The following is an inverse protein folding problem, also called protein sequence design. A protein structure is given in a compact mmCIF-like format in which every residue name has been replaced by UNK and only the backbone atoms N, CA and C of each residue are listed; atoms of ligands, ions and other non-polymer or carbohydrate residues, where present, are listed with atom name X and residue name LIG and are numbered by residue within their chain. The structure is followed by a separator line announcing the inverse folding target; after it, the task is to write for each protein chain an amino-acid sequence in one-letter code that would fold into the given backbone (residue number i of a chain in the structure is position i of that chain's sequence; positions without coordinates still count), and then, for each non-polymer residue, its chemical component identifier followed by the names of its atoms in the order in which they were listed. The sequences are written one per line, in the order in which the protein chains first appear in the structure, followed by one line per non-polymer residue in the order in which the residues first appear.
data_IF_456528098133
#
_entry.id   IF_456528098133
#
_cell.length_a   1.000
_cell.length_b   1.000
_cell.length_c   1.000
_cell.angle_alpha   90.00
_cell.angle_beta   90.00
_cell.angle_gamma   90.00
#
_symmetry.space_group_name_H-M   'P 1'
#
loop_
_entity.id
_entity.type
_entity.pdbx_description
1 polymer ?
#
# COMPACT_ATOMS: atom_id res chain seq x y z
N UNK A 1 -75.63 -9.78 -5.55
CA UNK A 1 -74.45 -9.24 -6.00
C UNK A 1 -74.13 -8.01 -5.00
N UNK A 2 -73.23 -8.91 -4.10
CA UNK A 2 -72.94 -7.58 -2.97
C UNK A 2 -71.60 -7.54 -2.79
N UNK A 3 -71.29 -6.00 -2.73
CA UNK A 3 -70.32 -5.29 -3.19
C UNK A 3 -69.18 -5.38 -2.19
N UNK A 4 -68.15 -6.39 -2.48
CA UNK A 4 -66.93 -6.53 -2.24
C UNK A 4 -66.16 -5.57 -1.87
N UNK A 5 -66.83 -4.15 -2.08
CA UNK A 5 -66.45 -2.79 -1.40
C UNK A 5 -65.98 -3.06 -0.21
N UNK A 6 -65.40 -3.88 0.72
CA UNK A 6 -64.43 -3.33 2.06
C UNK A 6 -62.96 -4.27 2.40
N UNK A 7 -62.38 -3.23 2.56
CA UNK A 7 -61.41 -3.05 2.88
C UNK A 7 -59.79 -2.74 1.68
N UNK A 8 -60.45 -2.00 0.46
CA UNK A 8 -59.28 -1.78 0.01
C UNK A 8 -58.78 -0.29 0.35
N UNK A 9 -57.37 -0.95 1.41
CA UNK A 9 -56.36 0.21 2.12
C UNK A 9 -55.41 0.62 0.64
N UNK A 10 -54.71 2.20 1.07
CA UNK A 10 -53.37 2.11 0.92
C UNK A 10 -52.44 1.27 0.94
N UNK A 11 -52.38 0.66 2.26
CA UNK A 11 -51.21 -0.19 2.39
C UNK A 11 -51.51 -1.93 1.52
N UNK A 12 -52.57 -2.20 1.56
CA UNK A 12 -52.78 -3.50 0.33
C UNK A 12 -52.50 -3.04 -0.96
N UNK A 13 -53.03 -2.04 -1.29
CA UNK A 13 -53.10 -1.47 -2.57
C UNK A 13 -51.29 -1.51 -2.90
N UNK A 14 -50.58 -1.05 -1.92
CA UNK A 14 -48.77 -1.15 -1.74
C UNK A 14 -48.41 -1.93 -1.42
N UNK A 15 -48.90 -3.35 -1.10
CA UNK A 15 -48.78 -4.20 -1.52
C UNK A 15 -49.09 -4.89 -2.55
N UNK A 16 -49.96 -4.77 -2.88
CA UNK A 16 -50.31 -5.37 -4.60
C UNK A 16 -49.03 -4.97 -5.56
N UNK A 17 -49.19 -3.75 -5.45
CA UNK A 17 -48.00 -3.27 -6.43
C UNK A 17 -46.73 -3.56 -6.36
N UNK A 18 -46.30 -3.71 -4.88
CA UNK A 18 -45.31 -4.48 -4.39
C UNK A 18 -44.87 -5.85 -5.54
N UNK A 19 -45.90 -6.78 -5.21
CA UNK A 19 -46.32 -8.10 -5.59
C UNK A 19 -45.97 -8.19 -7.14
N UNK A 20 -46.71 -7.37 -7.88
CA UNK A 20 -46.26 -7.51 -9.13
C UNK A 20 -45.06 -6.82 -9.28
N UNK A 21 -44.61 -5.72 -9.17
CA UNK A 21 -43.29 -5.46 -9.29
C UNK A 21 -42.13 -6.28 -9.21
N UNK A 22 -42.37 -7.38 -7.60
CA UNK A 22 -41.24 -8.44 -7.41
C UNK A 22 -41.28 -9.63 -8.93
N UNK A 23 -42.58 -10.01 -9.24
CA UNK A 23 -43.04 -10.80 -10.28
C UNK A 23 -42.40 -10.72 -11.25
N UNK A 24 -42.69 -9.56 -11.89
CA UNK A 24 -41.84 -8.61 -13.06
C UNK A 24 -40.53 -8.89 -13.20
N UNK A 25 -40.03 -8.60 -11.74
CA UNK A 25 -38.37 -8.10 -12.29
C UNK A 25 -38.42 -9.57 -12.28
N UNK A 26 -38.53 -10.51 -11.75
CA UNK A 26 -37.83 -12.02 -11.63
C UNK A 26 -38.14 -12.39 -12.96
N UNK A 27 -39.36 -12.14 -13.72
CA UNK A 27 -39.92 -12.65 -15.10
C UNK A 27 -38.60 -11.99 -16.26
N UNK A 28 -38.43 -11.02 -15.81
CA UNK A 28 -37.30 -10.00 -16.39
C UNK A 28 -35.50 -10.26 -16.15
N UNK A 29 -35.52 -11.03 -15.25
CA UNK A 29 -33.88 -11.29 -14.81
C UNK A 29 -33.99 -12.65 -15.74
N UNK A 30 -34.74 -14.17 -15.53
CA UNK A 30 -35.24 -15.20 -16.19
C UNK A 30 -35.46 -15.01 -17.23
N UNK A 31 -35.78 -13.84 -17.77
CA UNK A 31 -35.76 -13.64 -19.43
C UNK A 31 -34.55 -13.30 -19.94
N UNK A 32 -33.75 -12.53 -19.55
CA UNK A 32 -32.20 -12.03 -19.55
C UNK A 32 -31.14 -13.06 -19.52
N UNK A 33 -31.48 -14.24 -19.10
CA UNK A 33 -30.44 -15.01 -19.07
C UNK A 33 -30.72 -16.02 -19.85
N UNK A 34 -32.41 -16.92 -20.24
CA UNK A 34 -32.42 -17.37 -21.11
C UNK A 34 -31.85 -16.54 -22.80
N UNK A 35 -32.11 -15.48 -22.82
CA UNK A 35 -31.86 -14.27 -23.77
C UNK A 35 -30.17 -14.59 -24.18
N UNK A 36 -29.35 -14.42 -22.93
CA UNK A 36 -27.87 -14.63 -22.52
C UNK A 36 -27.27 -16.11 -23.02
N UNK A 37 -28.32 -16.94 -22.74
CA UNK A 37 -27.93 -18.64 -23.28
C UNK A 37 -28.19 -18.75 -24.63
N UNK A 38 -29.34 -17.72 -25.58
CA UNK A 38 -28.89 -17.94 -26.80
C UNK A 38 -28.29 -17.43 -27.50
N UNK A 39 -27.88 -16.00 -27.07
CA UNK A 39 -26.34 -15.51 -27.16
C UNK A 39 -25.20 -16.12 -27.29
N UNK A 40 -24.89 -16.99 -26.42
CA UNK A 40 -23.94 -18.03 -26.31
C UNK A 40 -23.77 -18.93 -27.18
N UNK A 41 -25.02 -19.55 -27.25
CA UNK A 41 -25.28 -20.40 -28.75
C UNK A 41 -24.91 -20.33 -29.68
N UNK A 42 -26.05 -18.42 -30.59
CA UNK A 42 -25.54 -18.01 -31.24
C UNK A 42 -23.76 -17.60 -31.87
N UNK A 43 -23.10 -17.48 -30.58
CA UNK A 43 -21.75 -16.69 -30.97
C UNK A 43 -21.13 -17.97 -31.00
N UNK A 44 -21.40 -19.48 -31.23
CA UNK A 44 -20.51 -20.17 -31.55
C UNK A 44 -20.98 -20.37 -32.81
N UNK A 45 -22.18 -20.07 -33.72
CA UNK A 45 -22.55 -20.38 -35.34
C UNK A 45 -21.87 -19.27 -36.01
N UNK A 46 -22.24 -18.60 -35.58
CA UNK A 46 -21.60 -17.08 -35.94
C UNK A 46 -20.50 -16.89 -36.59
N UNK A 47 -19.87 -16.43 -37.98
CA UNK A 47 -18.98 -16.49 -38.38
C UNK A 47 -17.74 -15.50 -37.94
N UNK A 48 -16.34 -16.22 -37.41
CA UNK A 48 -15.49 -14.83 -37.24
C UNK A 48 -15.58 -13.31 -37.65
N UNK A 49 -16.11 -12.49 -36.98
CA UNK A 49 -16.46 -11.31 -37.50
C UNK A 49 -17.35 -10.54 -37.54
N UNK A 50 -18.46 -11.72 -38.05
CA UNK A 50 -19.76 -10.91 -38.04
C UNK A 50 -20.60 -10.91 -36.91
N UNK A 51 -20.24 -11.13 -35.83
CA UNK A 51 -20.66 -11.18 -34.65
C UNK A 51 -21.33 -9.69 -34.34
N UNK A 52 -20.99 -8.74 -34.39
CA UNK A 52 -21.44 -7.39 -34.28
C UNK A 52 -22.16 -6.59 -35.26
N UNK A 53 -22.08 -7.40 -36.01
CA UNK A 53 -23.27 -6.96 -37.54
C UNK A 53 -24.69 -7.98 -37.01
N UNK A 54 -23.99 -9.27 -36.80
CA UNK A 54 -25.48 -10.11 -36.45
C UNK A 54 -26.09 -9.36 -35.58
N UNK A 55 -25.53 -9.45 -34.02
CA UNK A 55 -26.53 -8.50 -33.45
C UNK A 55 -27.35 -7.50 -33.32
N UNK A 56 -26.93 -6.54 -34.24
CA UNK A 56 -27.89 -5.17 -34.63
C UNK A 56 -28.67 -5.48 -35.52
N UNK A 57 -28.93 -6.49 -36.56
CA UNK A 57 -29.45 -6.36 -37.63
C UNK A 57 -30.55 -7.53 -37.16
N UNK A 58 -30.26 -8.41 -36.43
CA UNK A 58 -31.07 -9.93 -35.89
C UNK A 58 -31.67 -9.36 -34.47
N UNK A 59 -31.09 -9.08 -33.93
CA UNK A 59 -31.81 -8.67 -32.90
C UNK A 59 -31.05 -7.70 -31.76
N UNK A 60 -31.29 -6.52 -32.46
CA UNK A 60 -30.86 -4.79 -32.41
C UNK A 60 -30.58 -4.56 -31.26
N UNK A 61 -29.16 -5.53 -30.86
CA UNK A 61 -28.35 -5.14 -29.28
C UNK A 61 -26.98 -4.62 -29.97
N UNK A 62 -26.70 -3.81 -28.91
CA UNK A 62 -25.18 -3.69 -28.70
C UNK A 62 -24.17 -4.75 -28.13
N UNK A 63 -22.88 -4.35 -28.51
CA UNK A 63 -22.03 -5.28 -27.88
C UNK A 63 -22.29 -5.33 -26.49
N UNK A 64 -22.06 -4.20 -25.92
CA UNK A 64 -22.40 -4.27 -24.82
C UNK A 64 -23.16 -4.93 -23.83
N UNK A 65 -24.72 -4.51 -24.47
CA UNK A 65 -25.89 -5.45 -23.87
C UNK A 65 -25.61 -7.31 -24.07
N UNK A 66 -25.16 -7.23 -25.22
CA UNK A 66 -24.90 -8.94 -25.33
C UNK A 66 -23.75 -9.67 -24.68
N UNK A 67 -22.91 -8.89 -24.45
CA UNK A 67 -22.29 -9.40 -23.08
C UNK A 67 -22.52 -9.62 -22.10
N UNK A 68 -23.38 -8.29 -21.29
CA UNK A 68 -23.76 -8.31 -19.94
C UNK A 68 -25.13 -9.50 -19.69
N UNK A 69 -25.92 -9.95 -21.32
CA UNK A 69 -27.08 -11.01 -20.86
C UNK A 69 -25.87 -12.47 -21.15
N UNK A 70 -25.02 -12.61 -21.59
CA UNK A 70 -24.14 -13.53 -21.97
C UNK A 70 -23.11 -13.87 -20.51
N UNK A 71 -22.86 -13.12 -19.80
CA UNK A 71 -22.36 -12.77 -18.72
C UNK A 71 -23.43 -13.35 -17.73
N UNK A 72 -24.84 -12.94 -17.20
CA UNK A 72 -25.44 -12.95 -16.64
C UNK A 72 -26.04 -14.16 -16.50
N UNK A 73 -25.88 -14.98 -17.88
CA UNK A 73 -26.03 -16.54 -18.10
C UNK A 73 -25.04 -17.33 -17.40
N UNK A 74 -23.97 -17.01 -17.84
CA UNK A 74 -22.39 -17.79 -17.57
C UNK A 74 -22.19 -18.09 -15.59
N UNK A 75 -22.73 -16.40 -15.07
CA UNK A 75 -22.63 -16.70 -13.85
C UNK A 75 -23.72 -16.44 -12.77
N UNK A 76 -25.26 -17.05 -13.78
CA UNK A 76 -26.36 -17.37 -12.71
C UNK A 76 -27.36 -18.24 -13.59
N UNK A 77 -27.21 -18.35 -14.75
CA UNK A 77 -27.50 -19.63 -15.50
C UNK A 77 -27.45 -20.97 -14.86
N UNK A 78 -26.78 -21.45 -14.36
CA UNK A 78 -26.64 -22.85 -13.89
C UNK A 78 -27.42 -22.71 -12.64
N UNK A 79 -27.78 -21.70 -11.65
CA UNK A 79 -28.33 -21.47 -10.10
C UNK A 79 -29.83 -21.12 -10.54
N UNK A 80 -30.46 -20.38 -11.90
CA UNK A 80 -31.60 -20.79 -11.61
C UNK A 80 -32.19 -21.40 -12.03
N UNK A 81 -33.58 -21.95 -11.22
CA UNK A 81 -34.48 -23.50 -11.32
C UNK A 81 -35.42 -23.28 -12.66
N UNK A 82 -34.58 -23.80 -14.01
CA UNK A 82 -35.19 -24.48 -15.01
C UNK A 82 -36.55 -25.81 -14.89
N UNK A 83 -35.68 -26.35 -14.00
CA UNK A 83 -36.81 -27.18 -13.57
C UNK A 83 -37.06 -28.17 -11.81
N UNK A 84 -35.83 -27.39 -10.85
CA UNK A 84 -35.77 -27.70 -9.50
C UNK A 84 -35.62 -26.52 -8.19
N UNK A 85 -36.69 -26.35 -7.80
CA UNK A 85 -36.89 -24.92 -6.88
C UNK A 85 -35.82 -25.48 -5.44
N UNK A 86 -35.68 -26.15 -5.20
CA UNK A 86 -34.97 -26.90 -4.03
C UNK A 86 -33.82 -26.55 -4.00
N UNK A 87 -32.71 -26.48 -4.32
CA UNK A 87 -31.46 -26.01 -4.36
C UNK A 87 -30.96 -25.05 -3.43
N UNK A 88 -30.27 -24.80 -2.37
CA UNK A 88 -30.23 -23.47 -1.54
C UNK A 88 -29.51 -22.35 -2.67
N UNK A 89 -28.85 -22.56 -3.24
CA UNK A 89 -28.11 -21.64 -4.20
C UNK A 89 -29.38 -20.91 -5.26
N UNK A 90 -30.72 -21.55 -5.14
CA UNK A 90 -31.69 -20.98 -5.98
C UNK A 90 -32.16 -19.98 -5.12
N UNK A 91 -32.04 -19.68 -4.22
CA UNK A 91 -32.84 -19.43 -3.22
C UNK A 91 -32.68 -17.87 -2.89
N UNK A 92 -31.29 -17.81 -2.91
CA UNK A 92 -30.64 -16.31 -2.37
C UNK A 92 -30.74 -15.44 -3.69
N UNK A 93 -30.13 -16.29 -5.28
CA UNK A 93 -30.35 -15.75 -6.43
C UNK A 93 -31.87 -15.60 -7.17
N UNK A 94 -33.05 -16.61 -6.46
CA UNK A 94 -34.34 -16.40 -6.71
C UNK A 94 -34.88 -15.63 -6.96
N UNK A 95 -34.64 -14.52 -5.91
CA UNK A 95 -35.21 -13.40 -5.21
C UNK A 95 -34.45 -11.70 -5.64
N UNK A 96 -33.91 -11.95 -6.42
CA UNK A 96 -33.04 -10.78 -7.30
C UNK A 96 -33.65 -10.48 -8.34
N UNK A 97 -33.48 -9.05 -8.43
CA UNK A 97 -34.34 -8.55 -9.71
C UNK A 97 -32.95 -8.14 -10.82
N UNK A 98 -33.35 -8.31 -11.85
CA UNK A 98 -32.37 -7.62 -12.79
C UNK A 98 -31.19 -6.90 -12.78
N UNK A 99 -31.69 -5.73 -12.21
CA UNK A 99 -30.57 -4.64 -12.33
C UNK A 99 -29.78 -5.07 -10.79
N UNK A 100 -30.13 -5.73 -9.72
CA UNK A 100 -29.58 -6.28 -8.36
C UNK A 100 -28.52 -7.43 -9.18
N UNK A 101 -29.18 -8.18 -10.28
CA UNK A 101 -27.65 -9.07 -10.91
C UNK A 101 -27.25 -8.76 -11.44
N UNK A 102 -27.41 -7.65 -11.87
CA UNK A 102 -26.10 -7.26 -13.35
C UNK A 102 -25.28 -6.55 -12.45
N UNK A 103 -25.58 -5.61 -11.22
CA UNK A 103 -24.82 -4.59 -9.91
C UNK A 103 -23.93 -6.01 -9.42
N UNK A 104 -23.94 -6.91 -9.24
CA UNK A 104 -23.73 -8.24 -8.10
C UNK A 104 -22.56 -8.78 -9.58
N UNK A 105 -23.02 -8.54 -10.41
CA UNK A 105 -21.63 -9.28 -11.52
C UNK A 105 -20.15 -8.07 -11.19
N UNK A 106 -20.29 -7.02 -10.18
CA UNK A 106 -19.12 -6.48 -9.96
C UNK A 106 -18.22 -6.67 -8.69
N UNK A 107 -19.33 -7.70 -8.20
CA UNK A 107 -18.79 -8.69 -7.10
C UNK A 107 -18.07 -10.35 -7.60
N UNK A 108 -16.86 -10.29 -7.17
CA UNK A 108 -15.95 -11.77 -7.30
C UNK A 108 -17.46 -13.17 -7.20
N UNK A 109 -17.66 -13.96 -8.09
CA UNK A 109 -18.32 -15.40 -7.90
C UNK A 109 -18.28 -16.12 -6.50
N UNK A 110 -17.01 -15.75 -6.44
CA UNK A 110 -16.78 -16.58 -4.75
C UNK A 110 -17.15 -15.87 -3.43
N UNK A 111 -17.11 -14.18 -3.62
CA UNK A 111 -17.78 -13.47 -2.34
C UNK A 111 -18.85 -13.26 -2.65
N UNK A 112 -19.42 -13.13 -3.75
CA UNK A 112 -21.13 -13.08 -4.12
C UNK A 112 -22.54 -13.71 -2.89
N UNK A 113 -22.20 -14.87 -2.94
CA UNK A 113 -23.20 -15.03 -1.83
C UNK A 113 -23.08 -14.90 -0.59
N UNK A 114 -21.86 -14.38 0.16
CA UNK A 114 -21.43 -13.76 1.46
C UNK A 114 -21.86 -12.37 1.26
N UNK A 115 -21.42 -11.46 0.12
CA UNK A 115 -21.91 -10.19 0.30
C UNK A 115 -23.63 -10.21 0.10
N UNK A 116 -24.20 -11.37 -0.36
CA UNK A 116 -26.12 -11.50 -0.54
C UNK A 116 -26.11 -11.27 0.29
N UNK A 117 -25.84 -12.51 1.65
CA UNK A 117 -26.65 -12.61 3.16
C UNK A 117 -25.75 -11.47 4.01
N UNK A 118 -24.50 -11.28 4.10
CA UNK A 118 -24.07 -10.36 4.71
C UNK A 118 -24.70 -8.78 4.55
N UNK A 119 -25.57 -8.07 3.73
CA UNK A 119 -25.67 -6.85 3.45
C UNK A 119 -27.18 -6.73 2.98
N UNK A 120 -28.18 -8.30 2.69
CA UNK A 120 -29.68 -8.61 2.68
C UNK A 120 -29.38 -7.85 1.34
N UNK A 121 -29.17 -8.01 0.33
CA UNK A 121 -29.41 -7.43 -0.91
C UNK A 121 -30.95 -7.61 -1.31
N UNK A 122 -31.27 -8.54 -1.04
CA UNK A 122 -32.64 -8.82 -1.47
C UNK A 122 -33.90 -7.25 -0.91
N UNK A 123 -33.42 -7.08 0.02
CA UNK A 123 -34.72 -5.78 1.08
C UNK A 123 -33.62 -4.79 0.62
N UNK A 124 -32.38 -4.44 0.12
CA UNK A 124 -32.07 -2.94 -0.88
C UNK A 124 -32.44 -2.94 -1.73
N UNK A 125 -32.63 -1.00 -2.27
CA UNK A 125 -32.75 -0.73 -3.05
C UNK A 125 -31.86 -0.75 -3.90
N UNK A 126 -31.29 -0.49 -5.34
CA UNK A 126 -30.90 -1.05 -6.07
C UNK A 126 -29.98 0.65 -6.21
N UNK A 127 -30.21 1.60 -5.68
CA UNK A 127 -29.44 2.75 -5.44
C UNK A 127 -28.23 2.25 -3.86
N UNK A 128 -28.68 1.45 -2.77
CA UNK A 128 -28.25 1.17 -1.76
C UNK A 128 -27.10 0.18 -2.08
N UNK A 129 -27.59 -0.73 -2.88
CA UNK A 129 -26.86 -2.06 -3.58
C UNK A 129 -25.67 -1.26 -4.71
N UNK A 130 -26.22 -0.34 -5.16
CA UNK A 130 -25.01 0.11 -6.70
C UNK A 130 -24.10 1.06 -5.09
N UNK A 131 -24.36 1.61 -4.21
CA UNK A 131 -23.09 2.48 -2.91
C UNK A 131 -22.74 1.41 -2.35
N UNK A 132 -23.45 0.29 -1.80
CA UNK A 132 -22.26 -1.06 -1.26
C UNK A 132 -21.57 -1.08 -1.97
N UNK A 133 -21.47 -1.68 -3.15
CA UNK A 133 -20.41 -2.44 -4.25
C UNK A 133 -19.74 -1.09 -4.36
N UNK A 134 -20.15 0.33 -4.62
CA UNK A 134 -19.11 0.90 -4.62
C UNK A 134 -18.41 1.13 -3.21
N UNK A 135 -18.67 1.16 -2.22
CA UNK A 135 -17.72 1.24 -1.17
C UNK A 135 -17.23 0.21 -0.74
N UNK A 136 -17.15 -1.09 -0.84
CA UNK A 136 -16.71 -2.46 -1.02
C UNK A 136 -15.15 -2.19 -1.67
N UNK A 137 -15.37 -1.59 -3.20
CA UNK A 137 -14.82 -1.01 -4.56
C UNK A 137 -13.62 -0.09 -3.67
N UNK A 138 -13.91 1.08 -3.34
CA UNK A 138 -13.19 2.08 -2.72
C UNK A 138 -12.36 1.11 -1.63
N UNK A 139 -12.77 0.38 -0.57
CA UNK A 139 -12.59 0.02 0.64
C UNK A 139 -11.39 -1.56 -0.15
N UNK A 140 -11.36 -2.15 -1.23
CA UNK A 140 -10.37 -2.81 -1.19
C UNK A 140 -9.12 -1.98 -2.12
N UNK A 141 -9.35 -1.34 -2.96
CA UNK A 141 -8.39 0.20 -3.38
C UNK A 141 -7.85 0.57 -2.26
N UNK A 142 -8.07 0.95 -1.36
CA UNK A 142 -7.39 1.73 -0.13
C UNK A 142 -6.80 0.77 0.90
N UNK A 143 -6.99 -0.59 0.78
CA UNK A 143 -6.28 -1.81 1.50
C UNK A 143 -5.42 -2.00 0.44
N UNK A 144 -5.41 -2.40 -0.56
CA UNK A 144 -4.09 -2.00 -1.36
C UNK A 144 -2.97 -1.49 -1.84
N UNK A 145 -3.44 -0.33 -1.69
CA UNK A 145 -2.44 0.86 -1.24
C UNK A 145 -1.95 1.24 0.16
N UNK A 146 -2.69 0.93 1.05
CA UNK A 146 -2.19 0.85 2.55
C UNK A 146 -0.97 -0.59 2.67
N UNK A 147 -1.56 -1.57 1.66
CA UNK A 147 -0.54 -3.01 1.31
C UNK A 147 0.84 -2.56 1.09
N UNK A 148 0.89 -1.72 -0.12
CA UNK A 148 1.81 -1.50 -1.02
C UNK A 148 2.94 -0.47 -0.02
N UNK A 149 2.44 0.68 0.51
CA UNK A 149 2.90 1.37 1.39
C UNK A 149 3.26 0.57 2.17
N UNK A 150 3.01 -0.10 3.43
CA UNK A 150 3.54 -0.92 4.07
C UNK A 150 4.50 -1.67 3.83
N UNK A 151 4.48 -2.60 2.56
CA UNK A 151 5.82 -3.27 1.68
C UNK A 151 6.47 -2.15 1.63
N UNK A 152 6.86 -1.13 1.22
CA UNK A 152 7.67 -0.29 0.86
C UNK A 152 8.43 0.09 2.24
N UNK A 153 7.92 0.57 2.94
CA UNK A 153 7.69 1.20 4.44
C UNK A 153 8.89 -0.06 5.21
N UNK A 154 8.47 -1.06 5.08
CA UNK A 154 8.97 -2.41 5.67
C UNK A 154 10.61 -2.39 5.42
N UNK A 155 10.50 -2.34 3.56
CA UNK A 155 11.42 -2.85 2.86
C UNK A 155 12.89 -1.20 3.01
N UNK A 156 12.43 0.00 3.74
CA UNK A 156 13.18 0.84 4.31
C UNK A 156 13.28 1.05 5.86
N UNK A 157 12.91 0.52 6.56
CA UNK A 157 13.26 -0.09 7.88
C UNK A 157 14.33 -1.40 7.49
N UNK A 158 14.14 -2.27 6.97
CA UNK A 158 15.40 -3.06 7.09
C UNK A 158 16.83 -2.38 6.55
N UNK A 159 16.28 -1.86 5.60
CA UNK A 159 17.78 -1.18 5.09
C UNK A 159 18.70 -0.35 5.58
N UNK A 160 17.82 0.41 6.54
CA UNK A 160 18.29 1.60 7.69
C UNK A 160 18.41 0.50 9.17
N UNK A 161 18.05 -0.29 9.27
CA UNK A 161 18.65 -1.29 9.89
C UNK A 161 20.03 -1.76 9.72
N UNK A 162 20.33 -1.91 8.41
CA UNK A 162 21.33 -2.85 8.06
C UNK A 162 22.65 -1.72 8.14
N UNK A 163 22.26 -0.88 7.99
CA UNK A 163 22.91 0.36 7.58
C UNK A 163 23.48 0.55 9.18
N UNK A 164 22.45 1.10 9.90
CA UNK A 164 22.93 0.97 11.19
C UNK A 164 23.81 -0.29 12.34
N UNK A 165 23.40 -1.66 11.53
CA UNK A 165 24.43 -2.18 12.08
C UNK A 165 25.54 -1.96 11.97
N UNK A 166 25.92 -1.88 10.21
CA UNK A 166 27.43 -1.72 9.43
C UNK A 166 28.37 -0.34 10.38
N UNK A 167 28.04 0.45 10.57
CA UNK A 167 27.75 1.39 11.26
C UNK A 167 28.50 1.58 12.45
N UNK A 168 27.53 0.72 13.01
CA UNK A 168 27.52 0.09 14.48
C UNK A 168 29.15 -1.10 14.46
N UNK A 169 29.40 -1.53 13.80
CA UNK A 169 30.46 -3.02 13.62
C UNK A 169 31.81 -1.22 13.19
N UNK A 170 31.72 -0.84 12.41
CA UNK A 170 32.32 -0.04 12.05
C UNK A 170 33.34 0.81 13.22
N UNK A 171 32.16 1.48 13.96
CA UNK A 171 32.24 2.17 15.63
C UNK A 171 33.39 1.61 16.00
N UNK A 172 33.05 0.51 16.49
CA UNK A 172 33.17 -0.88 17.54
C UNK A 172 35.03 -1.09 16.79
N UNK A 173 35.01 -1.41 16.07
CA UNK A 173 36.23 -1.37 15.65
C UNK A 173 37.68 -0.28 15.47
N UNK A 174 36.86 0.64 15.24
CA UNK A 174 37.39 1.81 14.97
C UNK A 174 37.99 2.33 16.49
N UNK A 175 37.11 2.28 17.67
CA UNK A 175 37.04 2.36 19.07
C UNK A 175 38.34 1.69 19.58
N UNK A 176 38.39 0.05 19.29
CA UNK A 176 38.87 -1.10 19.26
C UNK A 176 40.29 -0.53 19.22
N UNK A 177 40.66 0.02 17.60
CA UNK A 177 41.78 0.68 17.27
C UNK A 177 42.38 1.57 17.57
N UNK A 178 41.70 2.76 18.38
CA UNK A 178 41.87 3.70 18.80
C UNK A 178 42.79 3.28 20.69
N UNK A 179 41.92 2.22 20.94
CA UNK A 179 41.98 2.48 22.57
C UNK A 179 43.76 1.27 22.75
N UNK A 180 43.80 0.37 21.44
CA UNK A 180 45.29 -0.33 21.02
C UNK A 180 46.60 0.53 21.51
N UNK A 181 46.07 1.64 20.25
CA UNK A 181 47.18 3.29 19.88
C UNK A 181 47.33 4.05 21.48
N UNK A 182 46.36 3.79 22.11
CA UNK A 182 46.66 5.06 23.63
C UNK A 182 47.25 3.96 24.54
N UNK A 183 46.95 2.82 24.32
CA UNK A 183 47.62 1.93 25.75
C UNK A 183 49.05 1.88 25.28
N UNK A 184 49.63 1.85 23.62
CA UNK A 184 51.09 1.94 23.51
C UNK A 184 52.00 3.16 23.33
N UNK A 185 50.79 4.45 23.29
CA UNK A 185 51.21 5.53 23.43
C UNK A 185 51.96 5.56 25.31
N UNK A 186 50.65 5.34 26.21
CA UNK A 186 51.16 4.94 27.35
C UNK A 186 52.67 3.89 27.81
N UNK A 187 52.86 2.80 27.18
CA UNK A 187 54.03 1.60 27.28
C UNK A 187 55.21 2.78 27.00
N UNK A 188 54.88 3.28 25.64
CA UNK A 188 56.48 4.22 25.41
C UNK A 188 56.29 5.05 26.06
N UNK A 189 55.84 5.86 26.73
CA UNK A 189 55.93 6.97 27.79
C UNK A 189 56.73 6.26 29.02
N UNK A 190 56.01 5.57 29.87
CA UNK A 190 56.92 4.38 30.67
C UNK A 190 58.13 3.91 30.35
N UNK A 191 58.57 3.77 29.30
CA UNK A 191 59.60 2.63 28.66
C UNK A 191 61.13 4.44 28.73
N UNK A 192 60.01 5.46 28.06
CA UNK A 192 61.20 6.45 28.31
C UNK A 192 61.33 7.13 29.50
N UNK A 193 60.38 7.10 30.04
CA UNK A 193 60.50 7.63 31.44
C UNK A 193 61.55 6.95 32.28
N UNK A 194 61.84 5.17 32.23
CA UNK A 194 62.78 4.28 32.70
C UNK A 194 63.72 4.69 32.36
N UNK A 195 63.75 4.57 30.70
CA UNK A 195 65.25 4.94 29.77
C UNK A 195 66.25 6.22 30.46
N UNK A 196 65.22 7.09 30.80
CA UNK A 196 65.73 8.53 31.43
C UNK A 196 66.23 8.41 32.72
N UNK A 197 65.76 7.69 33.69
CA UNK A 197 65.70 7.32 34.95
C UNK A 197 66.90 6.45 35.17
N UNK A 198 67.28 5.43 34.11
CA UNK A 198 68.65 4.66 34.33
C UNK A 198 69.43 5.16 33.60
N UNK A 199 69.55 6.32 32.93
CA UNK A 199 70.86 6.68 32.48
C UNK A 199 71.35 6.15 30.83
N UNK A 200 69.67 5.33 30.43
CA UNK A 200 69.77 4.94 28.99
C UNK A 200 70.63 5.49 27.98
N UNK A 201 71.39 5.09 26.59
CA UNK A 201 72.20 5.66 25.82
C UNK A 201 71.15 6.67 25.27
N UNK A 202 72.19 7.91 25.17
CA UNK A 202 71.05 9.48 23.90
C UNK A 202 70.91 8.75 23.26
N UNK A 203 71.25 7.50 22.28
CA UNK A 203 70.54 7.36 21.12
C UNK A 203 69.00 6.25 21.62
N UNK A 204 69.37 5.52 22.36
CA UNK A 204 68.23 5.03 22.93
C UNK A 204 66.84 5.66 23.36
N UNK A 205 67.46 7.01 24.07
CA UNK A 205 66.42 7.95 24.59
C UNK A 205 65.65 8.45 23.01
N UNK A 206 66.83 9.03 22.03
CA UNK A 206 66.31 9.58 21.08
C UNK A 206 65.52 8.75 20.30
N UNK A 207 65.59 7.60 20.41
CA UNK A 207 65.02 6.57 19.46
C UNK A 207 63.54 6.34 19.62
N UNK A 208 63.30 6.02 20.98
CA UNK A 208 61.72 6.27 21.53
C UNK A 208 61.14 7.54 21.83
N UNK A 209 61.94 8.82 21.78
CA UNK A 209 61.29 10.28 21.86
C UNK A 209 60.59 10.42 19.92
N UNK A 210 61.18 9.67 19.01
CA UNK A 210 60.85 9.64 17.72
C UNK A 210 60.21 8.59 17.87
N UNK A 211 59.90 8.15 18.48
CA UNK A 211 58.27 6.59 17.65
C UNK A 211 57.57 6.99 18.68
N UNK A 212 57.41 7.93 19.42
CA UNK A 212 56.62 8.57 20.64
C UNK A 212 55.90 9.22 20.41
N UNK A 213 56.60 10.64 19.12
CA UNK A 213 56.06 11.66 18.35
C UNK A 213 55.48 11.05 17.05
N UNK A 214 55.83 9.73 16.84
CA UNK A 214 55.72 9.48 15.26
C UNK A 214 53.68 8.96 15.44
N UNK A 215 53.97 8.49 16.92
CA UNK A 215 52.84 7.31 17.25
C UNK A 215 51.79 8.47 17.92
N UNK A 216 52.23 9.80 18.43
CA UNK A 216 51.11 10.81 19.06
C UNK A 216 50.94 11.31 17.25
N UNK A 217 51.41 11.72 16.34
CA UNK A 217 51.25 12.46 15.70
C UNK A 217 50.31 11.34 14.71
N UNK A 218 50.34 10.29 14.43
CA UNK A 218 49.28 9.40 14.09
C UNK A 218 48.07 9.44 14.53
N UNK A 219 47.83 9.40 16.03
CA UNK A 219 46.92 9.08 16.99
C UNK A 219 46.02 10.80 16.84
N UNK A 220 46.69 11.40 16.68
CA UNK A 220 45.87 12.90 16.78
C UNK A 220 45.16 13.32 15.29
N UNK A 221 46.50 12.84 14.11
CA UNK A 221 45.61 13.04 12.77
C UNK A 221 44.12 11.94 12.44
N UNK A 222 44.59 10.80 13.40
CA UNK A 222 43.22 9.99 13.31
C UNK A 222 42.22 10.53 14.14
N UNK A 223 42.25 11.43 14.76
CA UNK A 223 41.04 12.38 15.87
C UNK A 223 40.73 12.92 14.66
N UNK A 224 41.81 13.78 13.92
CA UNK A 224 41.05 15.12 13.29
C UNK A 224 40.46 14.60 12.37
N UNK A 225 40.87 13.31 11.46
CA UNK A 225 39.96 12.87 10.79
C UNK A 225 38.81 12.42 10.70
N UNK A 226 38.54 11.52 12.02
CA UNK A 226 37.58 11.29 12.63
C UNK A 226 36.28 12.55 12.97
N UNK A 227 36.73 13.27 13.10
CA UNK A 227 35.95 14.60 13.85
C UNK A 227 35.88 15.57 12.52
N UNK A 228 36.40 15.44 11.67
CA UNK A 228 35.95 16.04 10.07
C UNK A 228 35.34 14.84 9.67
N UNK A 229 35.29 13.84 9.45
CA UNK A 229 33.79 13.34 8.67
C UNK A 229 33.16 13.40 9.65
N UNK A 230 33.14 13.38 10.91
CA UNK A 230 32.00 13.36 11.69
C UNK A 230 31.15 14.56 11.60
N UNK A 231 32.08 15.89 11.67
CA UNK A 231 31.32 17.09 11.20
C UNK A 231 30.72 17.08 9.75
N UNK A 232 31.38 16.88 8.87
CA UNK A 232 30.82 16.67 7.53
C UNK A 232 29.33 15.62 7.36
N UNK A 233 29.42 14.82 7.80
CA UNK A 233 27.64 14.10 7.96
C UNK A 233 26.97 14.21 8.51
N UNK A 234 27.28 15.09 9.80
CA UNK A 234 26.62 15.73 10.28
C UNK A 234 25.66 16.92 9.58
N UNK A 235 26.95 17.69 9.39
CA UNK A 235 26.23 19.07 7.97
C UNK A 235 25.45 18.70 7.20
N UNK A 236 25.74 17.62 6.32
CA UNK A 236 24.82 17.01 5.28
C UNK A 236 23.75 16.41 5.58
N UNK A 237 23.55 15.79 6.88
CA UNK A 237 22.05 16.22 7.49
C UNK A 237 21.33 17.38 8.02
N UNK A 238 22.26 17.74 8.59
CA UNK A 238 21.41 18.93 8.70
C UNK A 238 20.80 20.06 7.49
N UNK A 239 21.86 20.35 6.12
CA UNK A 239 21.10 20.40 4.79
C UNK A 239 20.19 20.11 4.30
N UNK A 240 20.08 18.51 4.58
CA UNK A 240 18.92 17.90 4.19
C UNK A 240 17.23 18.63 5.03
N UNK A 241 17.58 18.16 6.42
CA UNK A 241 16.38 19.09 6.79
C UNK A 241 16.18 20.47 7.09
N UNK A 242 16.98 20.90 6.40
CA UNK A 242 16.38 22.91 5.39
C UNK A 242 16.36 22.38 4.94
N UNK A 243 16.81 21.88 3.85
CA UNK A 243 15.83 21.57 2.53
C UNK A 243 14.11 21.09 2.59
N UNK A 244 13.69 20.30 3.37
CA UNK A 244 12.79 19.79 3.64
C UNK A 244 11.82 20.58 4.55
N UNK A 245 12.33 21.23 5.46
CA UNK A 245 11.51 22.58 6.12
C UNK A 245 11.22 23.71 5.05
N UNK A 246 12.00 23.87 4.05
CA UNK A 246 12.03 24.81 3.31
C UNK A 246 10.65 25.41 2.35
N UNK A 247 10.02 24.23 2.00
CA UNK A 247 8.90 24.27 1.39
C UNK A 247 7.63 24.32 3.00
N UNK A 248 7.77 23.30 3.75
CA UNK A 248 7.06 23.54 4.60
C UNK A 248 6.77 24.72 5.92
N UNK A 249 7.99 25.57 6.20
CA UNK A 249 7.80 26.97 7.20
C UNK A 249 9.08 27.57 6.58
N UNK A 250 8.75 28.72 5.75
CA UNK A 250 9.73 29.47 4.74
C UNK A 250 10.51 30.37 5.97
N UNK A 251 9.69 30.64 6.89
CA UNK A 251 10.36 32.00 8.28
C UNK A 251 11.02 30.74 8.63
N UNK A 252 10.74 29.93 9.74
CA UNK A 252 11.57 29.20 10.74
C UNK A 252 12.74 28.87 9.72
N UNK A 253 12.76 28.16 8.07
CA UNK A 253 13.96 28.05 7.87
C UNK A 253 14.84 29.12 7.55
N UNK A 254 14.49 30.06 7.19
CA UNK A 254 15.28 31.47 7.16
C UNK A 254 16.19 31.99 8.30
N UNK A 255 15.18 32.22 9.48
CA UNK A 255 15.82 32.06 10.84
C UNK A 255 17.36 31.17 11.21
N UNK A 256 16.73 29.80 10.89
CA UNK A 256 17.71 29.08 11.14
C UNK A 256 19.11 28.59 9.82
N UNK A 257 18.95 29.47 8.66
CA UNK A 257 19.78 29.51 7.70
C UNK A 257 20.93 30.75 8.39
N UNK A 258 20.33 31.79 8.52
CA UNK A 258 21.02 33.00 9.44
C UNK A 258 21.72 32.54 10.45
N UNK A 259 21.30 32.11 11.18
CA UNK A 259 22.27 31.30 12.61
C UNK A 259 23.08 30.36 12.14
N UNK A 260 23.00 29.33 11.32
CA UNK A 260 23.72 28.48 10.63
C UNK A 260 24.96 29.18 10.12
N UNK A 261 24.56 30.10 9.13
CA UNK A 261 25.54 30.80 8.38
C UNK A 261 26.52 32.01 9.54
N UNK A 262 26.07 32.55 10.74
CA UNK A 262 26.86 33.61 11.66
C UNK A 262 27.78 32.26 12.30
N UNK A 263 27.28 31.14 12.77
CA UNK A 263 28.02 29.76 13.27
C UNK A 263 29.11 29.61 12.60
N UNK A 264 29.10 29.16 10.81
CA UNK A 264 30.22 29.23 10.43
C UNK A 264 30.94 29.97 10.26
N UNK A 265 30.52 31.52 9.94
CA UNK A 265 31.51 32.43 9.88
C UNK A 265 32.25 32.52 11.22
N UNK A 266 32.00 32.00 12.24
CA UNK A 266 32.53 32.05 13.57
C UNK A 266 33.65 30.86 13.88
N UNK A 267 33.49 29.88 13.25
CA UNK A 267 34.33 28.29 13.26
C UNK A 267 35.53 29.32 12.30
N UNK A 268 35.38 29.85 11.13
CA UNK A 268 36.19 30.32 9.87
C UNK A 268 37.19 31.01 10.32
N UNK A 269 36.79 31.66 11.09
CA UNK A 269 37.77 32.57 12.41
C UNK A 269 38.93 31.74 12.97
N UNK A 270 38.43 30.94 13.05
CA UNK A 270 39.02 29.93 14.83
C UNK A 270 40.21 28.98 13.53
N UNK A 271 40.16 28.01 12.48
CA UNK A 271 40.65 27.65 11.85
C UNK A 271 41.52 28.68 11.09
#
# INVERSE_FOLDING_TARGET
MDNEITNRTPQVIAFEINSIKDQAGKMLLYSAIEIGRRLTEAKSLVNHGEWLQWLEESVSYSKSTAENLIRLYEEYGSNLPIDHPDSANSQALGNLSYTQAVLLLGVPKEEREAFIADNDIVSLSTRELQQAVKERDQALSEKADLQNTLNSNSGAINQITVERDELRKQYSSLTSVSKVKEATIKTLQQQLEGAKKNNASTEKIAALEKELKTVRAKVSANKVVFHYDSISKQFSELLKEMANLAPADPETHQKYRSEISEFIGTITKKL
#
